data_IF_669202927387
#
_entry.id   IF_669202927387
#
_cell.length_a   1.000
_cell.length_b   1.000
_cell.length_c   1.000
_cell.angle_alpha   90.00
_cell.angle_beta   90.00
_cell.angle_gamma   90.00
#
_symmetry.space_group_name_H-M   'P 1'
#
loop_
_entity.id
_entity.type
_entity.pdbx_description
1 polymer ?
#
# COMPACT_ATOMS: atom_id res chain seq x y z
N UNK A 1 2.37 -5.28 5.62
CA UNK A 1 2.34 -6.02 4.96
C UNK A 1 1.63 -5.35 3.24
N UNK A 2 2.28 -5.24 2.11
CA UNK A 2 1.47 -4.31 1.19
C UNK A 2 0.56 -5.33 0.62
N UNK A 3 -0.93 -4.97 0.48
CA UNK A 3 -2.02 -5.58 -0.75
C UNK A 3 -1.99 -5.38 -2.04
N UNK A 4 -0.83 -5.64 -2.60
CA UNK A 4 -0.59 -5.36 -3.60
C UNK A 4 -0.80 -6.67 -5.05
N UNK A 5 -2.16 -7.39 -4.42
CA UNK A 5 -3.02 -8.17 -5.49
C UNK A 5 -4.41 -7.74 -5.13
N UNK A 6 -5.13 -6.84 -6.15
CA UNK A 6 -5.98 -5.76 -6.14
C UNK A 6 -7.57 -6.91 -6.66
N UNK A 7 -7.27 -8.25 -6.46
CA UNK A 7 -8.12 -9.14 -7.09
C UNK A 7 -8.69 -10.02 -5.83
N UNK A 8 -8.13 -10.09 -4.43
CA UNK A 8 -8.29 -11.13 -3.63
C UNK A 8 -9.76 -10.69 -3.05
N UNK A 9 -10.24 -9.74 -3.34
CA UNK A 9 -11.92 -9.62 -3.13
C UNK A 9 -13.05 -10.36 -4.12
N UNK A 10 -11.94 -10.92 -5.27
CA UNK A 10 -13.05 -11.47 -6.23
C UNK A 10 -12.55 -13.34 -6.36
N UNK A 11 -14.14 -13.74 -6.77
CA UNK A 11 -13.48 -15.34 -6.65
C UNK A 11 -12.80 -15.49 -8.41
N UNK A 12 -11.83 -16.74 -7.88
CA UNK A 12 -11.01 -16.69 -9.39
C UNK A 12 -11.87 -17.27 -10.79
N UNK A 13 -11.50 -16.42 -11.93
CA UNK A 13 -12.12 -16.75 -12.91
C UNK A 13 -10.78 -17.58 -13.99
N UNK A 14 -10.87 -17.56 -15.33
CA UNK A 14 -9.83 -18.42 -15.90
C UNK A 14 -8.61 -17.37 -16.57
N UNK A 15 -7.27 -18.21 -16.63
CA UNK A 15 -6.32 -17.58 -16.83
C UNK A 15 -5.61 -16.63 -15.83
N UNK A 16 -6.06 -16.81 -13.97
CA UNK A 16 -5.24 -16.31 -13.93
C UNK A 16 -5.80 -15.15 -13.18
N UNK A 17 -6.92 -14.54 -13.63
CA UNK A 17 -7.75 -13.49 -13.70
C UNK A 17 -8.53 -13.83 -12.71
N UNK A 18 -9.31 -12.62 -11.73
CA UNK A 18 -10.53 -12.54 -11.68
C UNK A 18 -11.63 -13.03 -12.24
N UNK A 19 -13.14 -13.87 -11.79
CA UNK A 19 -14.34 -13.10 -12.61
C UNK A 19 -14.41 -12.29 -12.87
N UNK A 20 -14.33 -12.27 -14.17
CA UNK A 20 -14.92 -10.75 -14.22
C UNK A 20 -16.30 -10.53 -14.52
N UNK A 21 -17.64 -11.15 -14.60
CA UNK A 21 -18.72 -10.80 -14.20
C UNK A 21 -18.65 -10.03 -12.52
N UNK A 22 -18.04 -11.18 -11.23
CA UNK A 22 -18.16 -10.00 -10.31
C UNK A 22 -17.17 -9.05 -10.24
N UNK A 23 -16.56 -8.82 -10.86
CA UNK A 23 -15.34 -7.07 -11.41
C UNK A 23 -16.59 -6.50 -12.20
N UNK A 24 -17.44 -6.35 -13.00
CA UNK A 24 -18.11 -5.98 -13.69
C UNK A 24 -19.28 -5.16 -12.32
N UNK A 25 -19.98 -6.63 -11.86
CA UNK A 25 -20.82 -6.06 -10.69
C UNK A 25 -20.70 -4.99 -9.96
N UNK A 26 -19.48 -5.37 -9.25
CA UNK A 26 -18.90 -4.70 -8.29
C UNK A 26 -18.75 -2.91 -8.57
N UNK A 27 -17.63 -3.01 -10.22
CA UNK A 27 -17.64 -1.67 -10.32
C UNK A 27 -18.67 -0.99 -11.06
N UNK A 28 -19.66 -1.70 -11.40
CA UNK A 28 -21.30 -1.34 -11.28
C UNK A 28 -21.80 -0.38 -10.82
N UNK A 29 -21.95 -1.13 -9.29
CA UNK A 29 -22.26 -0.52 -7.87
C UNK A 29 -21.77 0.06 -7.27
N UNK A 30 -20.37 0.60 -6.91
CA UNK A 30 -19.06 1.52 -7.40
C UNK A 30 -19.24 2.98 -8.05
N UNK A 31 -20.13 2.89 -9.23
CA UNK A 31 -20.40 3.57 -10.14
C UNK A 31 -21.72 4.42 -9.92
N UNK A 32 -22.79 4.09 -8.46
CA UNK A 32 -24.17 4.11 -8.60
C UNK A 32 -25.22 3.49 -9.33
N UNK A 33 -24.72 2.20 -9.97
CA UNK A 33 -25.68 2.13 -10.74
C UNK A 33 -26.24 0.86 -10.19
N UNK A 34 -27.18 0.66 -9.05
CA UNK A 34 -27.54 -0.05 -8.11
C UNK A 34 -27.98 -0.94 -8.56
N UNK A 35 -29.05 -1.17 -9.58
CA UNK A 35 -29.76 -2.30 -10.45
C UNK A 35 -29.32 -2.56 -12.20
N UNK A 36 -29.35 -3.71 -12.70
CA UNK A 36 -29.02 -3.87 -13.72
C UNK A 36 -29.44 -3.53 -15.07
N UNK A 37 -30.65 -2.90 -15.14
CA UNK A 37 -31.35 -2.10 -16.01
C UNK A 37 -31.01 -0.79 -16.08
N UNK A 38 -30.57 -0.07 -14.69
CA UNK A 38 -29.53 1.21 -14.55
C UNK A 38 -28.33 1.28 -15.60
N UNK A 39 -27.81 0.19 -15.64
CA UNK A 39 -26.67 -0.06 -16.36
C UNK A 39 -26.83 -0.35 -18.09
N UNK A 40 -27.80 -1.37 -18.19
CA UNK A 40 -28.23 -1.54 -19.13
C UNK A 40 -28.79 -0.50 -20.49
N UNK A 41 -29.14 0.72 -19.89
CA UNK A 41 -29.81 2.01 -20.47
C UNK A 41 -28.10 2.66 -20.73
N UNK A 42 -27.20 2.70 -19.68
CA UNK A 42 -26.10 3.34 -19.91
C UNK A 42 -25.13 2.65 -21.04
N UNK A 43 -25.51 1.56 -20.96
CA UNK A 43 -24.55 0.64 -21.93
C UNK A 43 -25.42 0.46 -23.62
N UNK A 44 -26.82 0.88 -23.19
CA UNK A 44 -27.57 0.81 -24.51
C UNK A 44 -27.71 -0.85 -25.01
N UNK A 45 -27.98 -1.61 -23.87
CA UNK A 45 -28.55 -2.81 -24.52
C UNK A 45 -29.45 -3.72 -23.31
N UNK A 46 -29.95 -4.56 -23.64
CA UNK A 46 -31.25 -4.83 -22.74
C UNK A 46 -30.23 -5.46 -21.00
N UNK A 47 -31.33 -5.78 -20.80
CA UNK A 47 -30.80 -6.63 -19.01
C UNK A 47 -30.44 -7.66 -19.46
N UNK A 48 -30.92 -8.62 -19.98
CA UNK A 48 -30.58 -9.89 -20.37
C UNK A 48 -28.92 -10.19 -20.13
N UNK A 49 -28.29 -8.92 -21.37
CA UNK A 49 -27.10 -9.11 -22.11
C UNK A 49 -26.22 -8.57 -20.43
N UNK A 50 -26.44 -7.76 -20.08
CA UNK A 50 -25.97 -7.14 -18.50
C UNK A 50 -26.07 -8.26 -17.87
N UNK A 51 -27.00 -9.11 -17.69
CA UNK A 51 -26.97 -10.04 -16.51
C UNK A 51 -25.76 -11.30 -17.29
N UNK A 52 -25.77 -11.62 -18.68
CA UNK A 52 -25.07 -12.60 -19.50
C UNK A 52 -23.36 -12.01 -18.43
N UNK A 53 -23.13 -10.95 -19.19
CA UNK A 53 -21.88 -10.16 -18.41
C UNK A 53 -21.41 -10.69 -17.27
N UNK A 54 -22.06 -10.29 -15.86
CA UNK A 54 -21.57 -10.46 -14.72
C UNK A 54 -22.17 -11.76 -14.20
N UNK A 55 -22.46 -12.66 -15.52
CA UNK A 55 -22.37 -13.96 -14.52
C UNK A 55 -20.90 -14.60 -15.67
N UNK A 56 -20.59 -14.34 -16.31
CA UNK A 56 -19.07 -14.50 -17.20
C UNK A 56 -18.00 -14.60 -16.14
N UNK A 57 -17.59 -16.08 -16.29
CA UNK A 57 -16.29 -16.13 -15.32
C UNK A 57 -15.40 -15.52 -16.32
N UNK A 58 -15.51 -15.33 -17.74
CA UNK A 58 -14.48 -14.89 -18.64
C UNK A 58 -15.32 -14.10 -19.68
N UNK A 59 -15.24 -12.86 -20.26
CA UNK A 59 -15.76 -12.38 -21.50
C UNK A 59 -14.53 -12.32 -22.58
N UNK A 60 -14.64 -13.06 -23.49
CA UNK A 60 -13.97 -13.26 -24.45
C UNK A 60 -14.04 -12.36 -25.82
N UNK A 61 -14.87 -11.73 -25.51
CA UNK A 61 -14.79 -10.42 -26.44
C UNK A 61 -14.29 -9.27 -26.23
N UNK A 62 -12.93 -8.85 -26.84
CA UNK A 62 -12.22 -8.15 -26.74
C UNK A 62 -12.74 -6.30 -26.30
N UNK A 63 -13.70 -6.18 -27.59
CA UNK A 63 -14.24 -5.12 -27.93
C UNK A 63 -15.16 -4.95 -26.94
N UNK A 64 -15.93 -5.61 -26.24
CA UNK A 64 -16.95 -5.46 -25.26
C UNK A 64 -16.18 -5.29 -23.92
N UNK A 65 -14.94 -6.27 -23.98
CA UNK A 65 -14.34 -5.39 -22.54
C UNK A 65 -13.43 -4.26 -22.54
N UNK A 66 -13.09 -3.63 -23.79
CA UNK A 66 -12.77 -2.40 -24.40
C UNK A 66 -13.57 -1.57 -23.82
N UNK A 67 -14.83 -1.81 -24.08
CA UNK A 67 -15.94 -0.90 -23.68
C UNK A 67 -16.17 -1.24 -22.48
N UNK A 68 -16.49 -1.80 -22.12
CA UNK A 68 -16.55 -2.15 -20.11
C UNK A 68 -15.93 -1.26 -19.74
N UNK A 69 -14.35 -1.74 -19.97
CA UNK A 69 -13.53 -1.01 -19.04
C UNK A 69 -13.51 0.79 -19.38
N UNK A 70 -13.96 1.32 -20.71
CA UNK A 70 -14.27 3.01 -20.77
C UNK A 70 -15.40 3.62 -19.73
N UNK A 71 -16.56 2.31 -19.80
CA UNK A 71 -17.46 2.74 -19.44
C UNK A 71 -17.55 3.29 -17.77
N UNK A 72 -17.49 1.59 -17.45
CA UNK A 72 -17.08 1.51 -16.17
C UNK A 72 -15.53 2.16 -15.20
N UNK A 73 -14.83 2.72 -15.99
CA UNK A 73 -13.88 3.07 -15.57
C UNK A 73 -12.73 1.93 -15.01
N UNK A 74 -12.63 0.99 -15.20
CA UNK A 74 -12.13 0.11 -14.89
C UNK A 74 -10.74 0.01 -15.29
N UNK A 75 -9.78 -0.20 -14.80
CA UNK A 75 -8.66 0.09 -15.10
C UNK A 75 -8.14 -1.14 -15.81
N UNK A 76 -7.58 -0.87 -17.15
CA UNK A 76 -7.44 -1.97 -18.11
C UNK A 76 -6.84 -3.75 -17.36
N UNK A 77 -5.92 -3.51 -16.66
CA UNK A 77 -4.93 -4.69 -16.00
C UNK A 77 -6.32 -5.89 -15.44
N UNK A 78 -7.31 -5.40 -15.26
CA UNK A 78 -8.51 -6.04 -13.78
C UNK A 78 -9.65 -6.68 -15.05
N UNK A 79 -9.96 -5.88 -16.30
CA UNK A 79 -10.87 -6.54 -17.51
C UNK A 79 -9.89 -7.58 -18.77
N UNK A 80 -8.96 -6.63 -18.84
CA UNK A 80 -8.08 -7.07 -20.31
C UNK A 80 -7.08 -7.70 -19.65
N UNK A 81 -6.56 -8.34 -18.89
CA UNK A 81 -5.89 -9.14 -18.06
C UNK A 81 -4.71 -8.34 -19.05
N UNK A 82 -4.39 -7.59 -19.12
CA UNK A 82 -3.34 -6.95 -19.12
C UNK A 82 -2.00 -6.49 -17.44
N UNK A 83 -2.30 -7.86 -16.60
CA UNK A 83 -1.68 -7.46 -15.53
C UNK A 83 0.00 -8.20 -16.11
N UNK A 84 0.64 -6.90 -15.15
CA UNK A 84 2.61 -7.14 -15.89
C UNK A 84 2.96 -8.52 -15.88
N UNK A 85 2.31 -9.14 -14.80
CA UNK A 85 2.16 -10.50 -14.86
C UNK A 85 1.91 -11.36 -16.19
N UNK A 86 1.25 -10.87 -17.13
CA UNK A 86 0.55 -11.29 -18.50
C UNK A 86 1.76 -11.15 -19.36
N UNK A 87 2.55 -10.48 -19.26
CA UNK A 87 3.80 -9.97 -20.30
C UNK A 87 4.63 -10.94 -19.60
N UNK A 88 5.34 -11.22 -18.69
CA UNK A 88 6.21 -12.17 -18.38
C UNK A 88 6.16 -13.26 -18.03
N UNK A 89 5.22 -13.92 -18.18
CA UNK A 89 5.38 -15.68 -18.45
C UNK A 89 6.49 -16.30 -19.47
N UNK A 90 6.56 -15.57 -20.75
CA UNK A 90 7.93 -15.79 -21.79
C UNK A 90 9.03 -15.64 -20.96
N UNK A 91 9.56 -15.10 -19.85
CA UNK A 91 10.56 -14.86 -19.19
C UNK A 91 10.83 -14.51 -17.88
N UNK A 92 10.11 -14.98 -17.08
CA UNK A 92 10.57 -15.35 -15.65
C UNK A 92 11.97 -15.09 -15.25
N UNK A 93 12.72 -15.38 -15.81
CA UNK A 93 14.25 -15.54 -15.53
C UNK A 93 14.73 -13.66 -15.87
N UNK A 94 14.34 -13.06 -17.12
CA UNK A 94 14.14 -11.57 -16.73
C UNK A 94 14.01 -10.86 -15.67
N UNK A 95 12.99 -11.10 -15.68
CA UNK A 95 12.33 -10.71 -14.32
C UNK A 95 12.67 -10.84 -13.19
N UNK A 96 13.01 -12.44 -12.69
CA UNK A 96 13.93 -11.89 -11.42
C UNK A 96 14.93 -11.67 -11.09
N UNK A 97 15.78 -11.52 -12.67
CA UNK A 97 16.93 -10.37 -12.08
C UNK A 97 16.84 -8.77 -12.35
N UNK A 98 15.36 -8.43 -12.78
CA UNK A 98 15.40 -6.98 -12.92
C UNK A 98 14.68 -7.01 -11.27
N UNK A 99 14.24 -7.67 -10.68
CA UNK A 99 13.49 -7.69 -9.30
C UNK A 99 14.51 -7.53 -8.51
N UNK A 100 15.72 -8.45 -8.19
CA UNK A 100 16.68 -8.80 -7.66
C UNK A 100 17.88 -7.46 -7.71
N UNK A 101 18.11 -6.29 -9.06
CA UNK A 101 18.41 -5.40 -9.54
C UNK A 101 17.68 -4.15 -8.52
N UNK A 102 16.30 -4.31 -8.68
CA UNK A 102 15.37 -3.06 -7.96
C UNK A 102 15.53 -3.29 -6.49
N UNK A 103 15.48 -4.61 -5.82
CA UNK A 103 16.30 -4.61 -4.44
C UNK A 103 17.28 -4.21 -4.16
N UNK A 104 18.76 -4.64 -5.00
CA UNK A 104 20.01 -4.22 -4.52
C UNK A 104 19.60 -2.66 -4.96
N UNK A 105 18.86 -1.93 -5.63
CA UNK A 105 19.24 -0.23 -5.77
C UNK A 105 18.11 -0.19 -4.39
N UNK A 106 17.41 -0.62 -4.23
CA UNK A 106 16.22 -0.34 -2.53
C UNK A 106 16.95 -0.38 -1.35
N UNK A 107 17.82 -1.33 -1.40
CA UNK A 107 18.97 -1.90 -0.33
C UNK A 107 19.90 -0.70 -0.23
N UNK A 108 20.53 -0.11 -1.34
CA UNK A 108 21.92 1.16 -1.40
C UNK A 108 21.20 1.96 -1.11
N UNK A 109 19.60 2.19 -1.06
CA UNK A 109 19.11 4.00 -1.17
C UNK A 109 18.42 3.44 0.96
N UNK A 110 18.29 2.54 0.98
CA UNK A 110 17.43 2.20 2.56
C UNK A 110 18.11 2.81 3.27
N UNK A 111 19.46 3.06 3.43
CA UNK A 111 20.41 3.66 4.62
C UNK A 111 20.08 4.96 4.31
N UNK A 112 20.36 5.85 3.32
CA UNK A 112 19.79 7.34 2.85
C UNK A 112 18.83 8.00 3.30
N UNK A 113 17.74 6.93 2.82
CA UNK A 113 16.17 7.16 3.50
C UNK A 113 16.30 7.00 4.80
N UNK A 114 16.51 6.66 5.52
CA UNK A 114 16.37 6.80 7.15
C UNK A 114 17.11 8.25 7.88
N UNK A 115 18.32 8.04 7.03
CA UNK A 115 19.24 9.63 7.52
C UNK A 115 18.53 10.78 7.08
N UNK A 116 17.52 10.49 5.62
CA UNK A 116 16.96 11.44 5.18
C UNK A 116 15.60 11.89 6.38
N UNK A 117 14.88 10.64 7.18
CA UNK A 117 13.91 10.61 7.71
C UNK A 117 14.26 11.52 8.82
N UNK A 118 15.40 10.87 10.03
CA UNK A 118 15.74 11.49 11.01
C UNK A 118 16.33 13.12 10.68
N UNK A 119 17.09 13.61 9.67
CA UNK A 119 17.36 14.83 9.36
C UNK A 119 15.61 15.74 9.09
N UNK A 120 14.83 15.21 8.47
CA UNK A 120 13.41 16.05 8.87
C UNK A 120 12.97 15.93 10.00
N UNK A 121 13.18 14.32 10.97
CA UNK A 121 12.85 14.66 12.40
C UNK A 121 12.92 15.91 13.48
N UNK A 122 14.63 16.20 13.22
CA UNK A 122 15.14 17.01 13.68
C UNK A 122 15.04 18.50 13.10
N UNK A 123 14.78 18.78 12.10
CA UNK A 123 14.44 19.82 11.80
C UNK A 123 12.77 20.45 12.06
N UNK A 124 12.10 19.60 12.31
CA UNK A 124 10.79 19.63 12.60
C UNK A 124 10.54 19.79 14.10
N UNK A 125 11.46 19.23 14.87
CA UNK A 125 11.99 19.62 16.61
C UNK A 125 11.91 20.58 17.28
N UNK A 126 12.06 21.68 16.04
CA UNK A 126 11.80 22.99 16.89
C UNK A 126 11.00 23.46 16.95
N UNK A 127 9.64 23.36 15.70
CA UNK A 127 8.29 23.58 15.28
C UNK A 127 7.50 23.30 15.74
N UNK A 128 7.47 21.50 16.31
CA UNK A 128 6.07 20.94 16.87
C UNK A 128 6.12 19.67 16.49
N UNK A 129 6.38 18.83 16.90
CA UNK A 129 6.15 17.39 15.72
C UNK A 129 4.40 17.18 15.89
N UNK A 130 3.75 17.04 14.56
CA UNK A 130 2.82 16.62 14.52
C UNK A 130 2.09 15.44 14.73
N UNK A 131 0.87 15.19 15.13
CA UNK A 131 0.63 13.69 15.69
C UNK A 131 0.85 12.62 14.31
N UNK A 132 0.60 13.03 13.64
CA UNK A 132 0.75 11.95 12.13
C UNK A 132 2.15 11.89 12.20
N UNK A 133 2.90 12.83 11.99
CA UNK A 133 4.70 13.24 12.05
C UNK A 133 5.12 11.95 13.11
N UNK A 134 4.37 12.34 14.57
CA UNK A 134 5.15 11.25 15.39
C UNK A 134 5.14 9.77 15.28
N UNK A 135 3.33 9.81 14.93
CA UNK A 135 3.35 8.20 14.63
C UNK A 135 3.89 7.74 12.96
N UNK A 136 4.20 8.54 11.81
CA UNK A 136 5.04 8.06 11.22
C UNK A 136 6.61 7.54 11.44
N UNK A 137 7.00 8.05 12.48
CA UNK A 137 8.54 8.57 12.94
C UNK A 137 8.42 7.19 13.42
N UNK A 138 7.32 6.87 14.46
CA UNK A 138 8.04 5.64 15.11
C UNK A 138 7.32 4.08 14.36
N UNK A 139 6.70 4.15 13.67
CA UNK A 139 6.37 3.05 12.33
C UNK A 139 8.09 2.70 11.54
N UNK A 140 8.56 3.82 10.74
CA UNK A 140 10.33 3.95 10.65
C UNK A 140 10.80 3.60 11.31
N UNK A 141 10.67 3.83 12.72
CA UNK A 141 12.05 3.24 13.80
C UNK A 141 11.63 1.53 13.43
N UNK A 142 10.11 1.37 13.77
CA UNK A 142 9.70 -0.29 13.96
C UNK A 142 10.61 -1.02 12.97
N UNK A 143 10.28 -0.32 11.10
CA UNK A 143 10.60 -0.66 10.19
C UNK A 143 12.38 -1.59 10.48
N UNK A 144 12.95 -0.14 10.79
CA UNK A 144 14.38 -0.28 11.09
C UNK A 144 15.28 -1.00 11.69
N UNK A 145 14.23 -1.28 12.99
CA UNK A 145 14.25 -2.14 13.74
C UNK A 145 14.48 -3.79 13.78
N UNK A 146 13.49 -4.06 12.23
CA UNK A 146 13.19 -4.97 11.63
C UNK A 146 14.42 -5.59 10.95
N UNK A 147 14.69 -4.68 10.07
CA UNK A 147 15.89 -4.39 9.46
C UNK A 147 17.15 -4.54 10.11
N UNK A 148 17.18 -4.41 11.20
CA UNK A 148 18.86 -4.63 12.00
C UNK A 148 18.44 -6.43 11.82
N UNK A 149 17.66 -6.71 12.22
CA UNK A 149 17.46 -7.55 12.87
C UNK A 149 18.16 -8.84 11.36
N UNK A 150 17.58 -8.43 10.45
CA UNK A 150 18.01 -9.46 9.23
C UNK A 150 19.04 -9.11 8.12
N UNK A 151 19.72 -7.43 8.41
CA UNK A 151 20.78 -7.29 8.23
C UNK A 151 22.20 -7.87 8.23
N UNK A 152 22.98 -8.24 7.18
CA UNK A 152 24.55 -8.62 7.07
C UNK A 152 25.22 -8.63 8.46
N UNK A 153 25.95 -9.03 8.97
CA UNK A 153 26.83 -8.94 9.79
C UNK A 153 27.97 -7.52 9.81
N UNK A 154 27.87 -7.44 8.66
CA UNK A 154 29.43 -6.80 8.10
C UNK A 154 28.81 -5.17 8.34
N UNK A 155 27.48 -4.92 7.77
CA UNK A 155 26.51 -3.63 8.03
C UNK A 155 25.70 -3.69 8.83
N UNK A 156 25.76 -4.41 10.24
CA UNK A 156 24.86 -4.99 11.31
C UNK A 156 24.77 -3.57 12.37
N UNK A 157 26.46 -3.39 12.31
CA UNK A 157 26.50 -2.15 13.53
C UNK A 157 26.75 -0.55 12.78
N UNK A 158 26.65 -0.37 11.39
CA UNK A 158 26.31 0.66 11.27
C UNK A 158 24.31 0.84 11.04
N UNK A 159 23.76 0.16 10.84
CA UNK A 159 22.46 -0.44 11.04
C UNK A 159 21.85 0.00 12.45
N UNK A 160 22.83 -0.27 13.93
CA UNK A 160 22.20 0.08 15.14
C UNK A 160 22.80 1.46 15.64
N UNK A 161 23.98 1.78 14.89
CA UNK A 161 24.19 3.25 15.06
C UNK A 161 23.08 4.10 14.75
N UNK A 162 22.54 3.86 13.47
CA UNK A 162 21.28 4.55 13.25
C UNK A 162 19.80 4.34 13.65
N UNK A 163 19.71 3.48 14.39
CA UNK A 163 18.63 2.78 15.28
C UNK A 163 19.07 3.81 16.51
N UNK A 164 19.99 3.71 17.14
CA UNK A 164 20.03 4.28 18.56
C UNK A 164 19.83 5.74 18.13
N UNK A 165 20.40 6.66 17.12
CA UNK A 165 20.11 8.02 16.72
C UNK A 165 18.30 8.57 16.50
N UNK A 166 17.33 7.14 16.20
CA UNK A 166 16.13 6.96 16.21
C UNK A 166 15.59 7.39 17.53
N UNK A 167 16.21 5.98 18.09
CA UNK A 167 16.14 6.05 20.18
C UNK A 167 16.10 7.70 20.75
N UNK A 168 17.43 7.74 20.33
CA UNK A 168 17.92 9.71 20.83
C UNK A 168 16.90 10.79 20.61
N UNK A 169 16.68 10.52 19.03
CA UNK A 169 15.35 11.42 18.60
C UNK A 169 14.24 11.17 19.45
N UNK A 170 13.40 10.05 19.69
CA UNK A 170 11.84 9.63 20.28
C UNK A 170 12.35 9.99 21.81
N UNK A 171 13.42 9.91 22.42
CA UNK A 171 13.85 10.51 23.97
C UNK A 171 13.88 12.43 23.92
N UNK A 172 14.01 12.40 23.01
CA UNK A 172 14.22 14.46 22.98
C UNK A 172 12.74 14.27 22.91
N UNK A 173 12.23 14.14 21.87
CA UNK A 173 10.78 14.76 21.48
C UNK A 173 9.64 14.72 22.92
N UNK A 174 10.28 13.78 23.35
CA UNK A 174 9.21 13.19 24.98
C UNK A 174 9.51 13.83 25.43
N UNK A 175 10.80 14.30 25.95
CA UNK A 175 10.95 15.42 27.02
C UNK A 175 11.10 16.82 26.86
N UNK A 176 11.08 17.56 25.75
CA UNK A 176 10.48 18.81 25.43
C UNK A 176 8.87 19.14 25.36
N UNK A 177 8.10 17.97 25.04
CA UNK A 177 6.64 18.13 25.64
C UNK A 177 6.55 18.42 26.76
N UNK A 178 7.20 17.57 27.62
CA UNK A 178 7.55 17.61 29.06
C UNK A 178 7.77 18.91 29.73
N UNK A 179 8.86 19.48 28.83
CA UNK A 179 9.24 20.86 29.63
C UNK A 179 8.66 22.09 28.79
N UNK A 180 7.51 21.76 27.65
CA UNK A 180 7.25 23.58 27.43
C UNK A 180 5.44 22.90 27.96
N UNK A 181 5.47 22.30 28.89
CA UNK A 181 4.26 22.27 29.63
C UNK A 181 4.73 22.51 31.14
N UNK A 182 5.64 23.48 31.59
CA UNK A 182 6.12 24.28 32.73
C UNK A 182 4.47 25.11 33.36
N UNK A 183 3.90 25.03 33.21
CA UNK A 183 2.71 25.75 34.15
C UNK A 183 1.73 24.30 34.71
N UNK A 184 2.38 24.20 36.04
CA UNK A 184 1.50 23.28 36.96
C UNK A 184 2.25 21.79 37.05
N UNK A 185 2.83 21.79 37.73
CA UNK A 185 2.98 21.05 39.19
C UNK A 185 1.83 20.39 39.68
N UNK A 186 1.66 19.43 39.66
CA UNK A 186 0.44 18.50 40.60
C UNK A 186 0.74 17.19 40.12
N UNK A 187 1.22 16.28 41.13
CA UNK A 187 0.86 15.24 41.17
C UNK A 187 -0.10 14.56 41.03
N UNK A 188 -0.39 13.19 40.21
CA UNK A 188 -1.51 12.34 39.85
C UNK A 188 -2.48 12.74 38.52
N UNK A 189 -1.46 11.82 37.28
CA UNK A 189 -2.56 11.27 36.31
C UNK A 189 -1.46 10.28 35.72
N UNK A 190 -1.43 8.99 35.60
CA UNK A 190 -2.12 7.91 35.36
C UNK A 190 -1.95 7.96 33.64
N UNK A 191 -1.18 7.35 33.42
CA UNK A 191 -1.17 6.26 31.91
C UNK A 191 -2.44 7.25 30.85
N UNK A 192 -1.32 7.20 29.61
CA UNK A 192 -2.01 6.25 28.64
C UNK A 192 -1.14 7.10 26.86
N UNK A 193 -0.16 5.89 27.05
CA UNK A 193 -0.12 5.24 25.93
C UNK A 193 -0.11 3.86 25.45
N UNK A 194 -0.71 3.00 25.33
CA UNK A 194 -0.93 1.38 25.26
C UNK A 194 0.84 0.90 24.39
N UNK A 195 1.63 0.40 24.73
CA UNK A 195 2.29 -0.65 24.23
C UNK A 195 1.53 -2.08 23.99
N UNK A 196 1.01 -2.21 22.51
CA UNK A 196 0.35 -3.19 22.03
C UNK A 196 1.22 -4.52 21.87
N UNK A 197 0.74 -5.23 22.30
CA UNK A 197 2.08 -6.76 21.70
C UNK A 197 1.39 -7.29 20.82
#
# INVERSE_FOLDING_TARGET
MSRLTHYESYSPGLYGLPHMGEVIASFRRHRGWETQEAFAIVCGVDKQTVGYWENQRYLADMDRRIFLCKVLKITPPTLLGLTWHSIVDDNQTEYARMLSNVEALLQENAYALYEDILTFAHDTSGKGVSPEGAYRFHKHQEELEALVKVAPEIEKDVWKDLLSRFYQHSTFTTSKRRCSRGTLCDESSRYCFLFGR
#
